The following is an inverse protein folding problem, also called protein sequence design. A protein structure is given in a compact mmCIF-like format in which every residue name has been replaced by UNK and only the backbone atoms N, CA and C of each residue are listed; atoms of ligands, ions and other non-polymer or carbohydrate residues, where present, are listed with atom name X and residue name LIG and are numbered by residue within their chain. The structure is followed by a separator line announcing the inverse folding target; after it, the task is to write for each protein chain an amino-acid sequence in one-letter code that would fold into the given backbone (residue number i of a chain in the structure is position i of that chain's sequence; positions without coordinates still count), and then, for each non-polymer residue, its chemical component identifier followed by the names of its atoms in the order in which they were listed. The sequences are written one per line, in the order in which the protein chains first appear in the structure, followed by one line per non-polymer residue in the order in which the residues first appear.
data_IF_243260659801
#
_entry.id   IF_243260659801
#
_cell.length_a   1.000
_cell.length_b   1.000
_cell.length_c   1.000
_cell.angle_alpha   90.00
_cell.angle_beta   90.00
_cell.angle_gamma   90.00
#
_symmetry.space_group_name_H-M   'P 1'
#
loop_
_entity.id
_entity.type
_entity.pdbx_description
1 polymer ?
#
# COMPACT_ATOMS: atom_id res chain seq x y z
N UNK A 1 7.78 -28.48 -4.03
CA UNK A 1 6.19 -28.13 -4.06
C UNK A 1 5.37 -26.85 -4.65
N UNK A 2 4.22 -27.21 -5.61
CA UNK A 2 3.75 -26.43 -6.40
C UNK A 2 3.76 -24.55 -6.46
N UNK A 3 4.24 -23.83 -6.32
CA UNK A 3 4.10 -22.05 -6.53
C UNK A 3 2.98 -22.20 -6.14
N UNK A 4 2.22 -22.15 -5.74
CA UNK A 4 1.17 -22.13 -5.06
C UNK A 4 0.92 -20.02 -5.26
N UNK A 5 -0.24 -19.51 -5.68
CA UNK A 5 -0.32 -18.03 -5.61
C UNK A 5 -0.75 -17.38 -4.38
N UNK A 6 -0.15 -16.15 -4.37
CA UNK A 6 -0.56 -15.49 -3.54
C UNK A 6 -1.94 -14.26 -3.30
N UNK A 7 -2.21 -14.11 -4.83
CA UNK A 7 -3.50 -13.86 -4.91
C UNK A 7 -3.98 -14.61 -4.79
N UNK A 8 -5.51 -14.75 -4.94
CA UNK A 8 -6.19 -15.72 -6.17
C UNK A 8 -7.55 -14.86 -6.36
N UNK A 9 -8.85 -15.55 -7.02
CA UNK A 9 -9.64 -14.74 -6.91
C UNK A 9 -10.74 -14.95 -5.57
N UNK A 10 -10.71 -15.82 -4.88
CA UNK A 10 -11.17 -15.84 -3.56
C UNK A 10 -10.80 -14.80 -2.57
N UNK A 11 -9.95 -14.54 -2.99
CA UNK A 11 -9.97 -13.12 -1.71
C UNK A 11 -10.70 -11.49 -2.73
N UNK A 12 -10.82 -11.75 -3.55
CA UNK A 12 -11.68 -11.00 -4.30
C UNK A 12 -13.24 -11.22 -4.60
N UNK A 13 -13.53 -13.09 -4.49
CA UNK A 13 -14.59 -13.06 -3.79
C UNK A 13 -15.16 -12.98 -2.55
N UNK A 14 -14.19 -12.96 -1.13
CA UNK A 14 -14.43 -12.52 -0.05
C UNK A 14 -15.02 -10.97 0.09
N UNK A 15 -14.25 -10.30 -0.63
CA UNK A 15 -14.47 -8.96 -0.47
C UNK A 15 -15.63 -8.23 -1.17
N UNK A 16 -15.80 -8.83 -2.04
CA UNK A 16 -17.15 -8.39 -2.60
C UNK A 16 -18.52 -9.21 -1.69
N UNK A 17 -18.42 -10.39 -1.20
CA UNK A 17 -19.37 -10.84 -0.27
C UNK A 17 -19.96 -10.03 1.05
N UNK A 18 -18.17 -9.39 1.49
CA UNK A 18 -18.46 -8.56 2.89
C UNK A 18 -18.92 -7.35 2.69
N UNK A 19 -18.37 -6.69 1.34
CA UNK A 19 -19.45 -5.23 1.24
C UNK A 19 -20.97 -5.50 1.39
N UNK A 20 -21.57 -6.50 0.49
CA UNK A 20 -22.42 -6.80 0.52
C UNK A 20 -23.35 -7.04 2.27
N UNK A 21 -22.18 -7.91 2.72
CA UNK A 21 -22.47 -8.14 4.40
C UNK A 21 -21.90 -7.75 5.58
N UNK A 22 -21.28 -6.39 5.34
CA UNK A 22 -20.18 -5.81 6.50
C UNK A 22 -21.04 -5.18 7.62
N UNK A 23 -21.16 -6.64 8.41
CA UNK A 23 -21.46 -6.34 9.84
C UNK A 23 -20.40 -7.95 10.54
N UNK A 24 -20.52 -7.45 11.75
CA UNK A 24 -20.06 -8.43 13.32
C UNK A 24 -19.90 -9.84 12.73
N UNK A 25 -21.39 -10.36 13.03
CA UNK A 25 -21.97 -11.53 12.99
C UNK A 25 -21.17 -12.47 11.43
N UNK A 26 -21.77 -11.50 10.71
CA UNK A 26 -21.01 -12.54 9.15
C UNK A 26 -19.36 -12.53 9.12
N UNK A 27 -18.81 -11.67 9.47
CA UNK A 27 -17.24 -11.76 9.55
C UNK A 27 -17.09 -12.75 10.49
N UNK A 28 -17.52 -12.71 11.77
CA UNK A 28 -17.18 -13.63 12.78
C UNK A 28 -17.57 -15.37 12.27
N UNK A 29 -18.94 -15.14 11.05
CA UNK A 29 -19.32 -16.89 10.75
C UNK A 29 -18.05 -16.90 9.68
N UNK A 30 -17.72 -16.15 9.16
CA UNK A 30 -16.67 -15.85 7.55
C UNK A 30 -15.01 -16.22 7.74
N UNK A 31 -15.15 -15.71 9.07
CA UNK A 31 -13.47 -15.30 9.80
C UNK A 31 -12.32 -16.72 9.60
N UNK A 32 -13.08 -17.67 9.39
CA UNK A 32 -11.96 -18.70 8.69
C UNK A 32 -11.54 -18.84 7.63
N UNK A 33 -12.63 -18.66 6.61
CA UNK A 33 -12.31 -18.12 5.11
C UNK A 33 -11.69 -16.83 5.00
N UNK A 34 -11.77 -15.48 5.58
CA UNK A 34 -10.64 -14.13 5.71
C UNK A 34 -9.24 -15.20 5.94
N UNK A 35 -9.37 -15.88 6.78
CA UNK A 35 -8.08 -16.18 7.50
C UNK A 35 -7.18 -16.88 6.37
N UNK A 36 -7.70 -17.76 5.76
CA UNK A 36 -6.83 -19.00 4.39
C UNK A 36 -7.33 -18.23 3.33
N UNK A 37 -7.84 -17.49 3.00
CA UNK A 37 -8.06 -17.05 1.99
C UNK A 37 -7.42 -15.28 1.50
N UNK A 38 -7.79 -14.73 2.53
CA UNK A 38 -6.72 -13.17 2.04
C UNK A 38 -5.15 -12.95 3.31
N UNK A 39 -6.12 -13.60 4.40
CA UNK A 39 -4.75 -12.85 5.39
C UNK A 39 -3.84 -14.17 5.59
N UNK A 40 -3.71 -15.42 5.44
CA UNK A 40 -2.22 -15.96 5.53
C UNK A 40 -1.60 -16.37 4.18
N UNK A 41 -2.56 -15.77 2.70
CA UNK A 41 -1.85 -15.91 1.32
C UNK A 41 -1.10 -14.58 1.45
N UNK A 42 -1.69 -13.29 1.78
CA UNK A 42 -0.66 -12.24 1.96
C UNK A 42 0.26 -11.91 2.96
N UNK A 43 0.20 -12.91 3.99
CA UNK A 43 1.81 -12.59 5.17
C UNK A 43 2.78 -13.24 4.42
N UNK A 44 2.54 -14.77 3.40
CA UNK A 44 3.29 -15.48 2.93
C UNK A 44 4.05 -14.37 1.63
N UNK A 45 3.15 -13.93 1.12
CA UNK A 45 3.52 -13.07 -0.03
C UNK A 45 4.34 -11.50 0.57
N UNK A 46 3.93 -11.36 1.77
CA UNK A 46 4.91 -10.00 2.29
C UNK A 46 6.55 -10.88 2.54
N UNK A 47 6.62 -11.99 3.95
CA UNK A 47 7.69 -12.48 4.07
C UNK A 47 8.30 -12.98 2.58
N UNK A 48 8.24 -13.62 1.75
CA UNK A 48 8.60 -14.06 0.22
C UNK A 48 9.15 -12.49 -0.65
N UNK A 49 7.57 -11.38 -0.73
CA UNK A 49 8.47 -10.38 -1.33
C UNK A 49 9.77 -10.04 -0.39
N UNK A 50 9.37 -9.40 0.66
CA UNK A 50 10.87 -8.99 1.69
C UNK A 50 12.59 -9.11 0.91
N UNK A 51 12.49 -10.20 0.26
CA UNK A 51 13.89 -10.68 -0.17
C UNK A 51 13.76 -10.07 -1.70
N UNK A 52 12.97 -9.81 -2.20
CA UNK A 52 12.81 -8.74 -3.66
C UNK A 52 12.99 -7.17 -3.19
N UNK A 53 12.40 -6.78 -2.36
CA UNK A 53 12.22 -5.62 -1.70
C UNK A 53 13.65 -5.22 -1.33
N UNK A 54 14.75 -5.81 -0.41
CA UNK A 54 15.64 -5.70 -0.62
C UNK A 54 16.93 -5.42 -1.88
N UNK A 55 16.30 -6.16 -2.48
CA UNK A 55 16.86 -5.62 -4.03
C UNK A 55 17.00 -4.32 -4.59
N UNK A 56 15.24 -3.84 -4.26
CA UNK A 56 15.06 -2.02 -4.46
C UNK A 56 15.58 -1.49 -3.40
N UNK A 57 15.42 -1.73 -2.36
CA UNK A 57 15.94 -1.18 -1.44
C UNK A 57 16.15 -1.68 -0.02
N UNK A 58 17.67 -1.66 0.47
CA UNK A 58 17.68 -2.76 2.57
C UNK A 58 16.82 -1.19 3.44
N UNK A 59 16.29 -0.27 3.29
CA UNK A 59 15.59 0.66 4.11
C UNK A 59 14.48 0.49 4.30
N UNK A 60 13.15 -0.42 3.07
CA UNK A 60 12.18 -1.21 3.52
C UNK A 60 11.95 -2.25 4.54
N UNK A 61 10.72 -1.77 5.13
CA UNK A 61 10.59 -3.37 5.61
C UNK A 61 9.71 -4.51 5.79
N UNK A 62 9.47 -5.30 5.09
CA UNK A 62 9.12 -6.50 5.36
C UNK A 62 8.15 -7.26 5.97
N UNK A 63 6.94 -6.82 6.78
CA UNK A 63 7.05 -7.44 8.40
C UNK A 63 5.66 -8.28 8.33
N UNK A 64 5.58 -9.49 8.11
CA UNK A 64 4.60 -10.53 8.11
C UNK A 64 3.95 -11.06 9.53
N UNK A 65 4.02 -9.70 10.38
CA UNK A 65 3.16 -10.21 11.57
C UNK A 65 2.25 -9.82 11.29
N UNK A 66 1.24 -10.59 11.64
CA UNK A 66 -0.01 -10.63 11.96
C UNK A 66 -1.23 -9.44 12.98
N UNK A 67 -0.13 -8.88 13.20
CA UNK A 67 -0.58 -7.38 13.74
C UNK A 67 0.55 -6.46 13.86
N UNK A 68 0.28 -4.81 13.56
CA UNK A 68 1.69 -4.51 13.38
C UNK A 68 2.37 -4.05 12.32
N UNK A 69 2.49 -5.57 11.60
CA UNK A 69 2.90 -5.76 10.25
C UNK A 69 3.06 -4.74 9.15
N UNK A 70 2.97 -5.32 7.83
CA UNK A 70 3.07 -4.50 6.41
C UNK A 70 1.29 -5.09 5.90
N UNK A 71 1.38 -6.13 7.07
CA UNK A 71 -0.48 -6.25 6.64
C UNK A 71 -1.53 -5.31 7.14
N UNK A 72 -2.27 -4.29 6.67
CA UNK A 72 -3.28 -3.08 7.32
C UNK A 72 -4.15 -4.63 7.89
N UNK A 73 -5.00 -3.87 9.37
CA UNK A 73 -5.84 -4.74 9.68
C UNK A 73 -7.50 -4.50 9.34
N UNK A 74 -7.81 -5.79 8.99
CA UNK A 74 -9.48 -5.24 8.44
C UNK A 74 -10.27 -4.10 8.89
N UNK A 75 -10.26 -4.25 9.77
CA UNK A 75 -11.03 -2.81 10.73
C UNK A 75 -11.11 -1.62 10.15
N UNK A 76 -12.34 -1.15 9.73
CA UNK A 76 -12.08 0.31 9.76
C UNK A 76 -11.89 0.96 10.69
N UNK A 77 -11.48 2.54 10.64
CA UNK A 77 -11.89 3.57 11.93
C UNK A 77 -12.78 4.47 11.34
N UNK A 78 -14.11 4.39 12.25
CA UNK A 78 -15.35 4.75 12.22
C UNK A 78 -15.86 5.58 12.53
N UNK A 79 -14.59 6.12 13.49
CA UNK A 79 -14.87 7.74 14.78
C UNK A 79 -15.77 8.92 13.51
N UNK A 80 -14.99 9.18 12.54
CA UNK A 80 -15.08 10.61 12.10
C UNK A 80 -15.54 9.74 10.50
N UNK A 81 -16.34 8.49 10.56
CA UNK A 81 -16.40 8.07 9.02
C UNK A 81 -17.69 8.36 9.30
N UNK A 82 -18.51 8.89 7.89
CA UNK A 82 -19.85 8.78 7.15
C UNK A 82 -20.55 7.17 7.44
N UNK A 83 -19.33 6.73 6.50
CA UNK A 83 -19.57 5.09 6.47
C UNK A 83 -19.49 4.43 7.71
N UNK A 84 -20.28 3.67 8.20
CA UNK A 84 -20.36 3.05 9.57
C UNK A 84 -20.13 1.68 9.41
N UNK A 85 -19.37 1.14 8.51
CA UNK A 85 -19.13 -0.65 8.03
C UNK A 85 -17.81 -1.00 8.76
N UNK A 86 -18.13 -2.06 9.63
CA UNK A 86 -16.79 -2.73 10.46
C UNK A 86 -15.69 -2.73 10.04
N UNK A 87 -15.44 -2.70 8.33
CA UNK A 87 -14.82 -3.84 7.62
C UNK A 87 -14.04 -2.72 6.88
N UNK A 88 -13.16 -2.65 6.08
CA UNK A 88 -12.49 -2.65 5.11
C UNK A 88 -12.92 -3.54 3.93
N UNK A 89 -13.71 -3.28 2.78
CA UNK A 89 -14.16 -4.11 1.57
C UNK A 89 -12.54 -4.49 0.68
N UNK A 90 -11.04 -4.29 1.18
CA UNK A 90 -10.48 -4.05 0.22
C UNK A 90 -9.11 -4.44 1.84
N UNK A 91 -8.22 -5.59 0.69
CA UNK A 91 -6.71 -5.53 1.33
C UNK A 91 -5.56 -4.59 1.59
N UNK A 92 -4.85 -4.16 2.04
CA UNK A 92 -3.64 -3.49 2.03
C UNK A 92 -2.84 -3.97 2.41
N UNK A 93 -1.63 -3.80 1.95
CA UNK A 93 -0.09 -4.29 2.33
C UNK A 93 0.67 -3.19 1.97
N UNK A 94 1.58 -2.80 3.28
CA UNK A 94 2.65 -1.99 3.36
C UNK A 94 4.05 -2.06 3.54
N UNK A 95 4.87 -1.51 2.66
CA UNK A 95 6.17 -1.63 3.25
C UNK A 95 6.66 -0.54 3.39
N UNK A 96 6.97 -0.14 4.78
CA UNK A 96 7.44 1.12 5.16
C UNK A 96 9.08 1.45 5.32
N UNK A 97 9.58 2.74 4.87
CA UNK A 97 10.84 3.01 5.18
C UNK A 97 11.37 2.77 6.70
N UNK A 98 12.60 2.18 7.07
CA UNK A 98 12.86 1.74 8.06
C UNK A 98 12.89 3.30 9.67
N UNK A 99 12.90 4.27 8.80
CA UNK A 99 12.94 5.34 9.52
C UNK A 99 11.75 5.91 9.30
N UNK A 100 10.57 5.53 9.04
CA UNK A 100 9.42 6.02 8.85
C UNK A 100 8.11 5.69 10.22
N UNK A 101 7.74 5.46 11.61
CA UNK A 101 7.25 4.90 12.06
C UNK A 101 6.04 5.63 11.99
N UNK A 102 5.64 7.06 10.82
CA UNK A 102 4.76 7.44 10.53
C UNK A 102 4.18 7.88 8.96
N UNK A 103 3.03 8.29 8.51
CA UNK A 103 2.82 8.31 7.15
C UNK A 103 4.02 9.63 6.46
N UNK A 104 4.79 10.34 6.48
CA UNK A 104 5.47 11.19 6.68
C UNK A 104 6.90 10.61 5.66
N UNK A 105 7.63 8.84 5.95
CA UNK A 105 8.05 8.41 5.36
C UNK A 105 7.62 8.01 3.79
N UNK A 106 8.67 7.84 3.02
CA UNK A 106 8.54 6.99 1.69
C UNK A 106 7.88 5.56 2.05
N UNK A 107 6.96 4.74 1.06
CA UNK A 107 6.71 3.76 1.16
C UNK A 107 5.72 3.16 0.12
N UNK A 108 5.97 2.02 0.21
CA UNK A 108 5.29 1.07 -0.95
C UNK A 108 3.95 0.99 -0.62
N UNK A 109 2.90 0.58 -1.14
CA UNK A 109 1.90 0.11 -1.20
C UNK A 109 0.97 -0.45 -2.05
N UNK A 110 0.36 -1.61 -1.60
CA UNK A 110 -0.39 -2.47 -2.54
C UNK A 110 -1.46 -2.55 -1.75
N UNK A 111 -2.74 -2.11 -3.04
CA UNK A 111 -4.06 -2.29 -2.69
C UNK A 111 -4.85 -3.91 -3.91
N UNK A 112 -5.13 -4.06 -2.74
CA UNK A 112 -6.39 -5.05 -3.51
C UNK A 112 -7.51 -5.10 -2.50
N UNK A 113 -9.17 -4.49 -4.09
CA UNK A 113 -10.18 -4.41 -3.90
C UNK A 113 -10.48 -4.98 -5.27
N UNK A 114 -12.02 -5.57 -4.93
CA UNK A 114 -12.81 -6.02 -6.21
C UNK A 114 -12.70 -5.01 -7.32
N UNK A 115 -12.41 -4.68 -8.55
CA UNK A 115 -12.60 -3.87 -9.46
C UNK A 115 -11.15 -2.59 -9.26
N UNK A 116 -10.41 -2.75 -8.76
CA UNK A 116 -9.57 -1.97 -8.08
C UNK A 116 -8.24 -2.52 -7.53
N UNK A 117 -6.99 -2.43 -8.39
CA UNK A 117 -6.17 -3.16 -8.13
C UNK A 117 -4.82 -2.00 -8.28
N UNK A 118 -4.58 -1.44 -7.46
CA UNK A 118 -2.92 -0.32 -7.63
C UNK A 118 -1.92 -0.41 -6.79
N UNK A 119 -0.57 0.07 -7.16
CA UNK A 119 0.39 0.23 -6.25
C UNK A 119 0.86 1.16 -6.42
N UNK A 120 1.02 1.89 -5.19
CA UNK A 120 1.77 3.32 -4.60
C UNK A 120 3.23 3.38 -4.24
N UNK A 121 3.86 4.43 -4.87
CA UNK A 121 5.24 4.75 -4.50
C UNK A 121 5.05 5.89 -4.32
N UNK A 122 6.20 6.47 -2.56
CA UNK A 122 6.33 7.52 -2.62
C UNK A 122 5.89 7.92 -1.09
N UNK A 123 5.78 9.41 -1.03
CA UNK A 123 5.39 10.02 0.04
C UNK A 123 3.69 10.39 0.42
N UNK A 124 2.62 9.94 1.02
CA UNK A 124 1.08 9.90 0.93
C UNK A 124 0.58 11.02 1.62
N UNK A 125 0.16 12.24 1.15
CA UNK A 125 -0.08 13.47 1.73
C UNK A 125 1.18 14.52 2.94
N UNK A 126 2.45 14.19 2.30
CA UNK A 126 2.91 14.62 3.24
C UNK A 126 2.48 16.28 3.84
N UNK A 127 3.07 16.35 4.76
CA UNK A 127 2.74 17.58 5.59
C UNK A 127 4.04 18.57 5.27
N UNK A 128 3.29 20.05 5.56
CA UNK A 128 4.02 21.24 4.42
C UNK A 128 5.67 21.35 5.02
N UNK A 129 6.27 20.33 5.88
CA UNK A 129 7.93 21.17 6.52
C UNK A 129 8.62 19.32 5.48
N UNK A 130 7.89 18.55 5.21
CA UNK A 130 8.06 17.32 4.49
C UNK A 130 8.11 17.50 2.82
N UNK A 131 6.97 17.91 2.66
CA UNK A 131 7.17 18.57 1.02
C UNK A 131 8.06 19.48 1.20
N UNK A 132 8.32 20.47 1.53
CA UNK A 132 9.44 21.45 1.75
C UNK A 132 10.67 20.82 1.58
N UNK A 133 11.16 19.85 2.17
CA UNK A 133 12.34 19.05 1.90
C UNK A 133 12.45 18.15 0.95
N UNK A 134 11.24 17.77 0.35
CA UNK A 134 11.72 17.20 -0.79
C UNK A 134 11.73 18.23 -2.39
N UNK A 135 10.83 19.44 -2.22
CA UNK A 135 11.39 20.72 -3.16
C UNK A 135 12.66 21.11 -3.05
N UNK A 136 13.26 21.16 -1.95
CA UNK A 136 14.64 21.59 -1.65
C UNK A 136 15.55 20.54 -2.32
N UNK A 137 15.36 18.81 -2.11
CA UNK A 137 15.94 18.24 -2.64
C UNK A 137 16.11 17.87 -3.94
N UNK A 138 15.11 18.64 -4.76
CA UNK A 138 14.81 18.77 -6.25
C UNK A 138 15.25 19.71 -6.82
N UNK A 139 15.68 21.28 -6.32
CA UNK A 139 15.77 22.59 -6.43
C UNK A 139 17.82 22.44 -6.51
N UNK A 140 17.95 21.80 -4.81
CA UNK A 140 19.39 21.73 -5.00
C UNK A 140 20.20 20.52 -6.42
N UNK A 141 19.36 19.60 -6.57
CA UNK A 141 19.72 18.43 -7.75
C UNK A 141 18.90 18.69 -9.10
N UNK A 142 18.95 19.52 -9.59
CA UNK A 142 17.31 19.69 -10.71
C UNK A 142 17.57 19.01 -12.04
N UNK A 143 19.34 18.36 -12.11
CA UNK A 143 19.64 17.30 -12.93
C UNK A 143 19.35 16.01 -12.58
N UNK A 144 19.02 15.98 -11.75
CA UNK A 144 19.11 14.41 -10.91
C UNK A 144 17.79 13.91 -11.28
N UNK A 145 16.99 14.98 -11.12
CA UNK A 145 15.49 14.96 -11.01
C UNK A 145 14.86 14.73 -12.87
N UNK A 146 15.90 15.93 -13.17
CA UNK A 146 15.50 15.94 -14.90
C UNK A 146 15.58 14.54 -15.32
N UNK A 147 16.70 13.88 -14.84
CA UNK A 147 17.36 12.51 -15.51
C UNK A 147 16.08 11.59 -15.30
N UNK A 148 15.66 11.56 -13.99
CA UNK A 148 14.93 10.88 -13.41
C UNK A 148 13.60 10.52 -14.36
N UNK A 149 12.93 11.68 -14.15
CA UNK A 149 11.89 12.08 -14.60
C UNK A 149 11.41 11.49 -16.56
N UNK A 150 13.28 11.85 -17.03
CA UNK A 150 12.69 11.52 -18.37
C UNK A 150 13.48 10.39 -18.87
N UNK A 151 13.74 9.93 -18.14
CA UNK A 151 14.37 7.99 -18.65
C UNK A 151 12.81 7.67 -19.36
N UNK A 152 13.49 6.64 -20.51
CA UNK A 152 12.57 6.27 -20.93
C UNK A 152 12.04 4.87 -20.81
N UNK A 153 12.41 4.31 -19.60
CA UNK A 153 11.69 3.19 -19.52
C UNK A 153 10.89 3.44 -18.04
N UNK A 154 11.05 5.03 -17.11
CA UNK A 154 10.12 5.64 -16.12
C UNK A 154 9.05 5.97 -17.34
N UNK A 155 8.61 6.83 -18.59
CA UNK A 155 8.13 7.64 -19.54
C UNK A 155 6.71 6.40 -19.99
N UNK A 156 8.09 4.77 -19.98
CA UNK A 156 7.13 3.74 -20.69
C UNK A 156 5.93 3.42 -19.74
N UNK A 157 6.23 3.54 -18.41
CA UNK A 157 5.04 3.53 -17.20
C UNK A 157 4.47 4.42 -16.93
N UNK A 158 5.11 5.49 -16.36
CA UNK A 158 4.85 6.78 -15.55
C UNK A 158 3.93 7.77 -16.41
N UNK A 159 3.35 8.41 -15.94
CA UNK A 159 2.74 9.86 -16.87
C UNK A 159 2.97 10.94 -15.24
N UNK A 160 3.47 12.30 -15.61
CA UNK A 160 3.71 13.31 -14.50
C UNK A 160 2.10 13.67 -14.40
N UNK A 161 1.71 13.84 -13.35
CA UNK A 161 0.11 14.78 -12.96
C UNK A 161 -0.09 15.18 -12.04
N UNK A 162 -1.11 15.19 -11.74
CA UNK A 162 -1.64 16.81 -10.40
C UNK A 162 -1.27 17.81 -10.41
N UNK A 163 -1.64 18.91 -9.52
CA UNK A 163 -1.21 20.08 -9.06
C UNK A 163 0.04 20.86 -9.45
N UNK A 164 0.16 21.92 -10.11
CA UNK A 164 1.66 22.21 -10.42
C UNK A 164 1.77 23.12 -10.00
N UNK A 165 2.98 24.20 -8.92
CA UNK A 165 3.06 25.03 -8.66
C UNK A 165 3.02 26.36 -9.41
N UNK A 166 2.37 27.31 -9.04
CA UNK A 166 2.45 28.50 -10.03
C UNK A 166 3.38 29.45 -10.32
N UNK A 167 4.37 29.25 -8.99
CA UNK A 167 5.83 29.81 -8.53
C UNK A 167 6.38 29.18 -8.17
N UNK A 168 7.91 29.26 -8.86
CA UNK A 168 9.36 28.39 -7.72
C UNK A 168 8.70 28.29 -6.37
N UNK A 169 9.26 27.22 -5.61
CA UNK A 169 9.31 27.20 -4.06
C UNK A 169 10.30 28.00 -3.88
#
# INVERSE_FOLDING_TARGET
MANQPYITPELFAFFRELKENNNRDWFEANKQRYEQQVREPLLRFIADFGIRLAEISPYYLADSRRSGGSLFRINRDIRFSKDKSPYKTAAGVQFRHELGKDVHAPGFYLHLEPDSVFVGVGIWHPEAKTLGKIRDAIVENPERWQKAVSDERFKAVYQLGGESLSRPP
#
